data_IF_062480124693
#
_entry.id   IF_062480124693
#
_cell.length_a   1.000
_cell.length_b   1.000
_cell.length_c   1.000
_cell.angle_alpha   90.00
_cell.angle_beta   90.00
_cell.angle_gamma   90.00
#
_symmetry.space_group_name_H-M   'P 1'
#
loop_
_entity.id
_entity.type
_entity.pdbx_description
1 polymer ?
#
# COMPACT_ATOMS: atom_id res chain seq x y z
N UNK A 1 3.94 -2.86 -28.78
CA UNK A 1 3.41 -1.94 -28.78
C UNK A 1 3.19 -0.59 -29.78
N UNK A 2 1.98 -0.17 -30.24
CA UNK A 2 2.01 1.09 -31.12
C UNK A 2 2.64 2.53 -30.60
N UNK A 3 3.26 3.46 -31.64
CA UNK A 3 3.88 4.18 -31.40
C UNK A 3 2.83 5.01 -30.26
N UNK A 4 1.62 5.58 -30.81
CA UNK A 4 1.08 6.89 -30.68
C UNK A 4 0.23 6.07 -29.33
N UNK A 5 0.02 5.00 -29.10
CA UNK A 5 -0.53 4.32 -27.56
C UNK A 5 0.76 4.38 -26.30
N UNK A 6 2.05 4.74 -26.90
CA UNK A 6 2.75 3.98 -26.23
C UNK A 6 3.29 5.90 -25.43
N UNK A 7 2.97 6.72 -26.22
CA UNK A 7 3.13 8.36 -26.19
C UNK A 7 1.83 8.74 -25.38
N UNK A 8 0.91 8.02 -25.42
CA UNK A 8 -0.12 8.33 -24.46
C UNK A 8 -0.37 7.71 -23.30
N UNK A 9 0.11 6.97 -23.72
CA UNK A 9 0.33 5.65 -21.96
C UNK A 9 1.41 6.63 -21.16
N UNK A 10 2.27 7.33 -21.14
CA UNK A 10 3.54 8.38 -21.04
C UNK A 10 3.16 9.88 -20.55
N UNK A 11 2.13 10.01 -21.65
CA UNK A 11 1.32 11.49 -20.97
C UNK A 11 0.35 11.39 -20.01
N UNK A 12 -0.01 10.35 -20.00
CA UNK A 12 -1.28 10.27 -19.05
C UNK A 12 -0.66 9.70 -17.60
N UNK A 13 0.53 8.94 -17.76
CA UNK A 13 1.51 8.31 -16.54
C UNK A 13 1.62 9.84 -15.86
N UNK A 14 2.44 10.88 -16.66
CA UNK A 14 2.26 11.77 -16.07
C UNK A 14 1.83 12.94 -15.52
N UNK A 15 0.29 13.17 -16.00
CA UNK A 15 -0.54 13.70 -15.49
C UNK A 15 -1.23 13.32 -14.92
N UNK A 16 -1.33 11.64 -14.46
CA UNK A 16 -2.35 11.45 -13.09
C UNK A 16 -0.98 10.77 -12.04
N UNK A 17 0.05 10.81 -12.01
CA UNK A 17 0.88 10.83 -10.93
C UNK A 17 1.04 11.79 -9.94
N UNK A 18 -0.18 12.52 -9.78
CA UNK A 18 0.01 13.68 -8.76
C UNK A 18 -0.88 13.30 -7.41
N UNK A 19 -0.74 13.76 -6.39
CA UNK A 19 -1.05 13.67 -5.28
C UNK A 19 -2.90 14.14 -5.10
N UNK A 20 -2.92 14.85 -6.37
CA UNK A 20 -3.91 15.55 -6.26
C UNK A 20 -5.62 14.54 -6.21
N UNK A 21 -4.90 13.80 -7.16
CA UNK A 21 -6.00 12.47 -7.64
C UNK A 21 -6.02 11.11 -6.48
N UNK A 22 -5.26 11.39 -5.68
CA UNK A 22 -5.19 10.41 -4.56
C UNK A 22 -5.61 11.30 -2.96
N UNK A 23 -6.15 12.11 -2.97
CA UNK A 23 -6.42 12.72 -1.84
C UNK A 23 -7.29 11.90 -0.71
N UNK A 24 -8.30 11.50 -1.37
CA UNK A 24 -9.54 10.25 -0.67
C UNK A 24 -8.92 8.81 -0.68
N UNK A 25 -7.96 8.59 -1.39
CA UNK A 25 -7.86 7.30 -1.63
C UNK A 25 -6.78 6.67 -0.30
N UNK A 26 -7.17 5.45 -0.29
CA UNK A 26 -6.59 4.71 1.12
C UNK A 26 -5.19 4.87 1.23
N UNK A 27 -3.93 5.22 0.11
CA UNK A 27 -2.41 5.82 0.15
C UNK A 27 -2.77 6.50 1.44
N UNK A 28 -3.60 7.80 1.43
CA UNK A 28 -3.52 8.57 2.59
C UNK A 28 -3.39 8.42 3.74
N UNK A 29 -3.85 7.44 4.40
CA UNK A 29 -3.66 6.62 5.59
C UNK A 29 -2.33 6.76 6.13
N UNK A 30 -1.29 5.50 5.19
CA UNK A 30 0.10 5.64 5.56
C UNK A 30 1.04 6.86 5.46
N UNK A 31 0.14 8.00 4.02
CA UNK A 31 0.87 8.92 4.12
C UNK A 31 0.87 9.84 5.49
N UNK A 32 -0.40 9.84 5.91
CA UNK A 32 -0.78 10.63 7.44
C UNK A 32 -0.05 9.85 8.38
N UNK A 33 0.05 8.38 8.21
CA UNK A 33 1.67 8.41 9.35
C UNK A 33 3.05 8.63 8.97
N UNK A 34 3.22 8.79 7.96
CA UNK A 34 4.84 9.55 7.59
C UNK A 34 4.97 10.99 7.92
N UNK A 35 3.74 11.52 7.71
CA UNK A 35 3.88 13.07 8.12
C UNK A 35 4.03 13.54 9.75
N UNK A 36 3.36 12.72 10.36
CA UNK A 36 3.32 12.75 11.52
C UNK A 36 4.71 11.96 12.20
N UNK A 37 5.53 11.66 11.22
CA UNK A 37 7.15 10.64 12.11
C UNK A 37 6.85 9.74 12.88
N UNK A 38 5.54 9.21 12.70
CA UNK A 38 5.35 7.81 12.72
C UNK A 38 6.40 6.79 12.42
N UNK A 39 7.12 5.66 13.48
CA UNK A 39 7.87 4.78 13.51
C UNK A 39 7.52 3.53 12.09
N UNK A 40 8.58 3.36 11.14
CA UNK A 40 7.85 2.72 10.38
C UNK A 40 7.11 1.72 10.23
N UNK A 41 6.69 0.61 11.30
CA UNK A 41 5.86 -0.22 11.59
C UNK A 41 4.97 0.23 11.77
N UNK A 42 4.35 1.42 12.13
CA UNK A 42 3.15 2.29 12.21
C UNK A 42 2.70 2.39 10.57
N UNK A 43 3.56 2.82 10.14
CA UNK A 43 3.01 3.17 8.69
C UNK A 43 3.58 1.97 7.76
N UNK A 44 4.04 0.58 7.70
CA UNK A 44 3.85 -0.71 7.14
C UNK A 44 2.21 -0.91 7.45
N UNK A 45 1.73 -0.84 8.98
CA UNK A 45 0.60 -1.52 9.18
C UNK A 45 -0.48 -0.68 8.36
N UNK A 46 -0.57 0.41 8.90
CA UNK A 46 -1.48 1.34 8.20
C UNK A 46 -1.51 1.57 6.38
N UNK A 47 -0.22 0.69 5.82
CA UNK A 47 -0.68 0.73 4.30
C UNK A 47 -0.99 -0.67 4.37
N UNK A 48 -0.84 -1.74 5.51
CA UNK A 48 -1.63 -3.13 5.00
C UNK A 48 -2.94 -3.18 5.09
N UNK A 49 -3.35 -1.89 6.20
CA UNK A 49 -4.38 -2.61 6.88
C UNK A 49 -5.91 -1.74 5.22
N UNK A 50 -4.78 0.16 5.53
CA UNK A 50 -5.66 0.03 4.05
C UNK A 50 -5.93 -0.62 2.82
N UNK A 51 -4.67 -0.80 2.59
CA UNK A 51 -5.04 -1.73 1.13
C UNK A 51 -5.65 -3.15 1.53
N UNK A 52 -6.00 -3.60 2.98
CA UNK A 52 -7.01 -4.58 2.59
C UNK A 52 -8.18 -4.58 2.65
N UNK A 53 -8.64 -2.95 3.33
CA UNK A 53 -9.70 -2.48 3.55
C UNK A 53 -10.70 -1.77 1.91
N UNK A 54 -9.45 -1.35 0.30
CA UNK A 54 -9.50 -0.90 -0.82
C UNK A 54 -10.14 -1.82 -1.48
N UNK A 55 -11.62 -1.80 -0.94
CA UNK A 55 -12.39 -2.34 -1.93
C UNK A 55 -14.30 -1.65 -1.56
N UNK A 56 -14.72 -1.44 -2.89
CA UNK A 56 -16.00 -0.59 -2.94
C UNK A 56 -16.17 0.95 -2.80
N UNK A 57 -16.69 1.59 -2.29
CA UNK A 57 -17.01 2.90 -2.42
C UNK A 57 -15.65 3.49 -1.84
N UNK A 58 -14.93 4.68 -2.58
CA UNK A 58 -14.17 5.39 -2.04
C UNK A 58 -14.52 6.22 0.02
N UNK A 59 -15.42 6.88 -0.43
CA UNK A 59 -15.81 7.41 1.09
C UNK A 59 -15.74 6.50 2.43
N UNK A 60 -16.81 4.80 1.80
CA UNK A 60 -16.45 4.20 2.66
C UNK A 60 -15.39 3.55 3.22
N UNK A 61 -14.14 3.59 2.29
CA UNK A 61 -12.95 3.13 2.57
C UNK A 61 -12.26 3.84 3.57
N UNK A 62 -12.94 5.07 3.35
CA UNK A 62 -11.81 6.50 4.04
C UNK A 62 -12.64 6.02 5.63
N UNK A 63 -13.82 6.15 5.74
CA UNK A 63 -14.45 6.39 6.64
C UNK A 63 -14.70 5.22 7.48
N UNK A 64 -14.08 3.78 7.33
CA UNK A 64 -13.65 2.85 7.73
C UNK A 64 -12.48 2.68 8.21
N UNK A 65 -11.47 2.94 7.12
CA UNK A 65 -10.14 3.03 8.06
C UNK A 65 -10.15 3.96 9.06
N UNK A 66 -10.59 5.15 8.81
CA UNK A 66 -10.31 6.06 9.86
C UNK A 66 -11.27 5.39 11.31
N UNK A 67 -12.05 4.77 11.39
CA UNK A 67 -13.18 3.82 12.34
C UNK A 67 -12.01 2.56 12.67
N UNK A 68 -10.95 2.02 12.18
CA UNK A 68 -9.84 1.26 12.51
C UNK A 68 -8.76 1.70 13.24
N UNK A 69 -8.45 3.24 12.66
CA UNK A 69 -7.08 4.08 13.06
C UNK A 69 -7.64 4.73 14.35
N UNK A 70 -8.64 4.89 14.61
CA UNK A 70 -9.52 5.47 16.05
C UNK A 70 -9.71 4.50 17.07
N UNK A 71 -9.65 3.18 16.49
CA UNK A 71 -9.78 2.18 17.33
C UNK A 71 -8.38 1.77 17.84
N UNK A 72 -7.33 1.98 17.14
CA UNK A 72 -5.74 1.87 17.78
C UNK A 72 -5.37 3.37 17.95
N UNK A 73 -6.12 4.22 18.38
CA UNK A 73 -5.16 5.49 19.16
C UNK A 73 -4.38 5.77 17.78
N UNK A 74 -4.29 5.78 16.98
CA UNK A 74 -3.62 6.04 16.02
C UNK A 74 -2.13 5.65 15.96
N UNK A 75 -1.67 4.65 17.02
CA UNK A 75 -0.29 4.40 17.31
C UNK A 75 -0.65 2.25 16.87
N UNK A 76 -0.82 2.08 15.75
CA UNK A 76 -1.11 0.32 15.40
C UNK A 76 -0.36 -0.45 15.85
N UNK A 77 1.13 0.04 15.93
CA UNK A 77 2.39 -0.94 16.39
C UNK A 77 2.14 -1.04 18.02
N UNK A 78 1.70 -0.15 18.58
CA UNK A 78 1.52 -0.14 20.11
C UNK A 78 0.68 -0.95 20.13
N UNK A 79 -1.13 -0.99 19.29
CA UNK A 79 -2.10 -1.60 20.08
C UNK A 79 -1.85 -3.26 19.66
N UNK A 80 -1.43 -3.16 18.35
CA UNK A 80 -0.81 -4.41 18.10
C UNK A 80 -0.05 -5.57 19.22
N UNK A 81 1.01 -4.67 19.79
CA UNK A 81 2.12 -5.41 20.33
C UNK A 81 1.20 -4.91 22.06
N UNK A 82 0.39 -4.26 22.25
CA UNK A 82 -0.26 -4.99 23.83
C UNK A 82 -1.37 -5.98 24.00
N UNK A 83 -1.36 -6.64 22.28
CA UNK A 83 -2.07 -8.30 22.58
C UNK A 83 -3.38 -7.73 22.92
N UNK A 84 -4.67 -7.25 22.95
CA UNK A 84 -5.51 -6.42 23.61
C UNK A 84 -6.18 -6.02 22.34
N UNK A 85 -6.91 -6.92 21.40
CA UNK A 85 -7.58 -6.25 20.29
C UNK A 85 -9.10 -6.40 20.47
N UNK A 86 -9.42 -5.25 20.01
CA UNK A 86 -11.29 -5.21 19.42
C UNK A 86 -11.69 -6.79 18.52
N UNK A 87 -12.41 -7.61 19.34
CA UNK A 87 -12.41 -8.97 18.70
C UNK A 87 -14.29 -9.32 19.18
N UNK A 88 -14.86 -8.61 17.81
CA UNK A 88 -16.30 -9.17 17.88
C UNK A 88 -16.79 -8.86 16.41
N UNK A 89 -18.37 -9.37 16.11
CA UNK A 89 -18.73 -10.04 15.01
C UNK A 89 -19.31 -8.84 14.51
N UNK A 90 -19.04 -7.60 14.65
CA UNK A 90 -19.88 -6.78 14.19
C UNK A 90 -18.81 -5.79 13.11
N UNK A 91 -19.60 -5.73 11.68
CA UNK A 91 -18.92 -4.95 10.91
C UNK A 91 -17.65 -3.82 11.11
N UNK A 92 -16.42 -3.66 10.12
CA UNK A 92 -15.93 -2.64 10.43
C UNK A 92 -16.04 -2.09 9.15
N UNK A 93 -15.74 -3.20 7.45
CA UNK A 93 -15.97 -2.68 6.44
C UNK A 93 -16.79 -3.78 5.83
N UNK A 94 -17.99 -3.36 5.24
CA UNK A 94 -18.70 -4.20 4.52
C UNK A 94 -18.83 -5.95 4.99
N UNK A 95 -17.86 -6.84 4.91
CA UNK A 95 -17.64 -8.13 4.94
C UNK A 95 -16.64 -8.66 6.11
N UNK A 96 -16.01 -7.36 6.56
CA UNK A 96 -14.62 -7.54 7.21
C UNK A 96 -15.52 -7.16 8.43
N UNK A 97 -14.97 -8.03 9.33
CA UNK A 97 -15.36 -8.30 11.01
C UNK A 97 -14.09 -7.51 11.45
N UNK A 98 -14.41 -7.07 13.13
CA UNK A 98 -13.30 -6.54 13.62
C UNK A 98 -12.96 -7.95 14.36
N UNK A 99 -13.73 -8.95 14.09
CA UNK A 99 -12.69 -10.39 14.82
C UNK A 99 -11.75 -10.91 13.30
N UNK A 100 -11.82 -10.29 12.21
CA UNK A 100 -10.78 -10.34 11.19
C UNK A 100 -9.83 -9.42 11.22
N UNK A 101 -9.89 -8.21 11.79
CA UNK A 101 -9.15 -7.15 12.16
C UNK A 101 -8.20 -8.16 13.31
N UNK A 102 -8.74 -8.26 14.57
CA UNK A 102 -7.84 -8.93 15.28
C UNK A 102 -7.06 -9.81 15.56
N UNK A 103 -7.62 -11.09 14.11
CA UNK A 103 -6.58 -12.33 14.13
C UNK A 103 -5.66 -11.83 12.65
N UNK A 104 -6.00 -10.81 12.38
CA UNK A 104 -4.30 -9.73 11.42
C UNK A 104 -3.72 -9.38 12.44
N UNK A 105 -4.17 -8.70 13.46
CA UNK A 105 -3.25 -7.86 14.80
C UNK A 105 -2.59 -9.15 15.12
N UNK A 106 -3.06 -9.73 15.27
CA UNK A 106 -2.24 -11.18 16.19
C UNK A 106 -0.98 -11.79 15.35
N UNK A 107 -1.54 -11.37 13.83
CA UNK A 107 -0.37 -12.44 13.67
C UNK A 107 1.00 -11.68 13.20
N UNK A 108 0.36 -10.12 12.83
CA UNK A 108 1.43 -9.56 13.00
C UNK A 108 2.27 -8.89 14.21
N UNK A 109 1.51 -9.26 15.12
CA UNK A 109 2.35 -9.23 16.87
C UNK A 109 2.96 -10.24 16.54
N UNK A 110 2.75 -11.78 16.13
CA UNK A 110 3.85 -12.74 16.07
C UNK A 110 5.00 -12.31 15.14
N UNK A 111 4.72 -12.01 13.99
CA UNK A 111 5.88 -11.05 12.76
C UNK A 111 7.03 -10.11 13.84
N UNK A 112 6.20 -9.52 14.45
CA UNK A 112 7.25 -8.45 14.72
C UNK A 112 7.68 -8.52 15.81
N UNK A 113 7.10 -9.93 16.72
CA UNK A 113 7.91 -10.22 17.97
C UNK A 113 8.84 -11.45 17.71
N UNK A 114 8.91 -11.74 16.20
CA UNK A 114 9.88 -12.54 16.21
C UNK A 114 11.26 -11.89 16.23
N UNK A 115 12.35 -13.11 16.51
CA UNK A 115 14.26 -12.66 16.12
C UNK A 115 14.06 -11.89 14.73
N UNK A 116 14.27 -10.72 14.93
CA UNK A 116 14.66 -10.55 13.22
C UNK A 116 16.06 -11.10 13.09
N UNK A 117 16.70 -12.12 12.28
CA UNK A 117 17.67 -12.65 11.51
C UNK A 117 18.92 -11.75 10.90
N UNK A 118 18.47 -10.44 10.87
CA UNK A 118 19.71 -9.13 10.07
C UNK A 118 19.25 -8.03 10.74
N UNK A 119 20.37 -7.14 10.27
CA UNK A 119 20.57 -6.01 11.05
C UNK A 119 19.48 -5.04 10.65
N UNK A 120 19.42 -3.73 11.61
CA UNK A 120 18.66 -3.03 11.79
C UNK A 120 19.36 -1.57 11.04
N UNK A 121 18.10 -0.82 10.04
CA UNK A 121 18.54 0.42 9.62
C UNK A 121 17.64 1.48 9.84
N UNK A 122 18.15 2.57 10.38
CA UNK A 122 17.46 3.18 11.03
C UNK A 122 17.59 4.00 9.40
N UNK A 123 15.94 4.83 8.98
CA UNK A 123 15.64 5.57 7.84
C UNK A 123 15.23 7.25 8.73
N UNK A 124 16.55 7.98 8.46
CA UNK A 124 16.75 9.46 8.34
C UNK A 124 16.09 9.77 7.31
N UNK A 125 14.49 10.60 7.39
CA UNK A 125 13.75 11.16 6.55
C UNK A 125 13.88 12.50 6.73
N UNK A 126 14.09 13.28 5.34
CA UNK A 126 14.24 14.75 5.36
C UNK A 126 13.13 14.70 4.62
N UNK A 127 11.92 15.22 5.47
CA UNK A 127 10.73 15.61 4.58
C UNK A 127 10.10 17.23 4.57
N UNK A 128 10.19 17.27 2.83
CA UNK A 128 9.44 18.49 2.28
C UNK A 128 8.59 19.22 3.09
N UNK A 129 8.47 20.45 3.96
CA UNK A 129 7.15 20.80 4.20
C UNK A 129 5.48 21.24 3.52
N UNK A 130 5.58 21.03 2.32
CA UNK A 130 4.86 21.63 1.71
C UNK A 130 3.22 20.51 1.61
N UNK A 131 2.83 20.23 1.89
CA UNK A 131 1.79 18.93 1.88
C UNK A 131 0.98 19.55 3.07
N UNK A 132 -0.19 19.98 3.10
CA UNK A 132 -1.28 20.52 3.68
C UNK A 132 -1.90 18.86 4.21
N UNK A 133 -2.36 19.09 5.75
CA UNK A 133 -3.15 18.02 5.79
C UNK A 133 -4.23 18.18 5.74
N UNK A 134 -5.07 16.79 5.51
CA UNK A 134 -6.91 16.94 4.81
C UNK A 134 -7.64 16.70 6.22
N UNK A 135 -7.07 16.14 7.69
CA UNK A 135 -8.44 16.10 8.30
C UNK A 135 -8.14 16.68 9.36
N UNK A 136 -8.36 17.63 10.54
CA UNK A 136 -8.70 17.98 11.10
C UNK A 136 -8.47 16.73 12.88
N UNK A 137 -7.41 16.29 12.76
CA UNK A 137 -6.87 15.39 14.25
C UNK A 137 -6.51 16.00 15.31
N UNK A 138 -6.77 15.89 16.69
CA UNK A 138 -5.94 16.12 17.56
C UNK A 138 -4.03 16.08 17.66
N UNK A 139 -3.81 17.50 17.81
CA UNK A 139 -2.45 17.64 17.55
C UNK A 139 -1.99 16.89 18.97
N UNK A 140 -0.98 15.95 18.29
CA UNK A 140 0.08 14.93 19.27
C UNK A 140 0.72 16.15 19.77
N UNK A 141 0.67 17.12 21.37
CA UNK A 141 1.97 17.19 22.29
C UNK A 141 3.24 16.42 21.57
N UNK A 142 4.21 17.19 21.59
CA UNK A 142 5.50 17.14 21.07
C UNK A 142 5.81 16.79 22.99
N UNK A 143 5.68 15.50 23.74
CA UNK A 143 5.90 15.31 24.49
C UNK A 143 7.74 14.79 24.53
N UNK A 144 8.95 15.92 24.50
CA UNK A 144 10.08 14.96 24.25
C UNK A 144 10.67 13.77 25.16
N UNK A 145 10.83 12.62 24.69
CA UNK A 145 11.36 11.50 25.67
C UNK A 145 13.20 11.69 25.11
N UNK A 146 13.53 12.07 26.01
CA UNK A 146 14.59 11.75 26.03
C UNK A 146 14.78 10.23 26.93
N UNK A 147 14.68 8.98 26.59
CA UNK A 147 14.85 7.80 26.78
C UNK A 147 16.11 7.27 26.48
N UNK A 148 17.11 7.04 27.61
CA UNK A 148 18.18 6.33 27.88
C UNK A 148 18.44 5.00 26.84
N UNK A 149 19.54 4.87 26.41
CA UNK A 149 20.18 3.94 25.75
C UNK A 149 19.63 2.33 26.13
N UNK A 150 18.37 1.89 25.54
CA UNK A 150 17.80 0.59 25.40
C UNK A 150 18.39 0.11 23.87
N UNK A 151 19.09 -1.21 24.16
CA UNK A 151 19.81 -1.82 22.89
C UNK A 151 18.64 -2.09 22.35
N UNK A 152 18.13 -1.47 21.31
CA UNK A 152 16.84 -1.88 20.34
C UNK A 152 17.11 -3.03 19.83
N UNK A 153 16.22 -3.94 19.89
CA UNK A 153 16.58 -5.13 18.46
C UNK A 153 15.77 -4.20 17.51
N UNK A 154 16.39 -5.03 16.55
CA UNK A 154 16.31 -4.78 14.99
C UNK A 154 14.73 -5.31 15.26
N UNK A 155 13.80 -4.49 14.47
CA UNK A 155 12.19 -4.52 14.45
C UNK A 155 12.33 -5.33 12.82
N UNK A 156 11.46 -6.14 12.68
CA UNK A 156 11.03 -6.60 11.32
C UNK A 156 10.37 -5.97 10.79
N UNK A 157 10.52 -5.65 9.03
CA UNK A 157 9.75 -4.79 8.10
C UNK A 157 9.19 -6.12 7.06
N UNK A 158 8.00 -5.64 6.73
CA UNK A 158 7.03 -6.41 5.91
C UNK A 158 7.71 -6.79 4.43
N UNK A 159 8.75 -5.72 4.49
CA UNK A 159 9.24 -5.41 3.38
C UNK A 159 10.21 -6.41 2.49
N UNK A 160 10.28 -7.68 3.88
CA UNK A 160 11.36 -8.76 3.68
C UNK A 160 9.83 -10.29 3.24
N UNK A 161 9.06 -9.89 3.09
CA UNK A 161 7.75 -11.03 2.57
C UNK A 161 7.69 -10.59 1.00
N UNK A 162 7.58 -11.50 0.28
CA UNK A 162 7.00 -11.72 -0.74
C UNK A 162 5.75 -11.18 -0.44
N UNK A 163 4.72 -11.19 -1.81
CA UNK A 163 3.21 -10.70 -2.24
C UNK A 163 2.30 -12.60 -1.89
N UNK A 164 3.26 -13.23 -1.94
CA UNK A 164 2.71 -14.47 -1.59
C UNK A 164 2.77 -15.06 -0.03
N UNK A 165 4.31 -14.40 0.75
CA UNK A 165 4.02 -14.61 1.81
C UNK A 165 3.59 -14.13 2.86
N UNK A 166 3.03 -12.13 2.72
CA UNK A 166 2.04 -11.41 3.34
C UNK A 166 0.63 -12.31 3.01
N UNK A 167 0.52 -12.81 1.62
CA UNK A 167 -1.20 -13.21 1.99
C UNK A 167 -1.15 -14.55 2.89
N UNK A 168 0.06 -15.43 3.04
CA UNK A 168 0.16 -16.76 3.26
C UNK A 168 -0.02 -16.64 5.22
N UNK A 169 1.03 -15.43 5.17
CA UNK A 169 1.42 -14.95 6.46
C UNK A 169 0.55 -14.23 7.52
N UNK A 170 0.16 -13.26 6.85
CA UNK A 170 -0.53 -12.41 7.74
C UNK A 170 -2.40 -11.86 7.30
N UNK A 171 -2.49 -12.21 5.72
CA UNK A 171 -3.82 -12.74 5.84
C UNK A 171 -4.64 -14.48 5.77
N UNK A 172 -3.33 -15.40 5.97
CA UNK A 172 -3.60 -16.11 6.37
C UNK A 172 -4.70 -16.89 5.58
N UNK A 173 -4.90 -16.64 3.70
CA UNK A 173 -5.34 -17.02 2.70
C UNK A 173 -4.44 -18.08 2.11
N UNK A 174 -5.05 -19.16 1.49
CA UNK A 174 -4.59 -20.54 0.75
C UNK A 174 -3.61 -20.09 -0.12
N UNK A 175 -2.45 -20.88 -0.20
CA UNK A 175 -1.45 -20.73 -0.56
C UNK A 175 -1.68 -20.94 -2.45
N UNK A 176 -1.56 -19.51 -3.18
CA UNK A 176 -2.39 -19.56 -4.53
C UNK A 176 -1.25 -19.46 -5.35
N UNK A 177 -0.63 -19.97 -6.43
CA UNK A 177 0.90 -19.63 -7.44
C UNK A 177 0.00 -18.41 -8.30
N UNK A 178 -1.21 -18.68 -8.80
CA UNK A 178 -2.13 -17.45 -9.82
C UNK A 178 -2.76 -16.82 -9.32
N UNK A 179 -3.06 -16.32 -7.87
CA UNK A 179 -3.00 -15.00 -7.55
C UNK A 179 -2.45 -14.08 -7.87
N UNK A 180 -3.42 -13.35 -8.59
CA UNK A 180 -2.88 -11.78 -8.62
C UNK A 180 -2.51 -10.41 -7.52
N UNK A 181 -2.47 -11.06 -6.16
CA UNK A 181 -2.44 -10.43 -4.76
C UNK A 181 -2.50 -8.61 -5.02
N UNK A 182 -4.00 -8.43 -5.57
CA UNK A 182 -3.97 -6.76 -6.41
C UNK A 182 -3.27 -5.60 -4.77
N UNK A 183 -4.22 -6.65 -3.64
CA UNK A 183 -4.16 -5.39 -2.63
C UNK A 183 -2.71 -5.24 -2.04
N UNK A 184 -1.93 -6.62 -1.71
CA UNK A 184 -0.53 -6.10 -1.46
C UNK A 184 0.06 -5.97 -2.79
N UNK A 185 -0.18 -6.23 -3.84
CA UNK A 185 1.02 -5.56 -4.96
C UNK A 185 0.80 -3.79 -4.85
N UNK A 186 -0.21 -3.07 -4.62
CA UNK A 186 -1.10 -2.29 -4.07
C UNK A 186 -0.22 -1.45 -3.14
N UNK A 187 -0.09 -2.12 -2.07
CA UNK A 187 0.53 -1.77 -0.95
C UNK A 187 2.25 -1.61 -1.29
N UNK A 188 2.55 -2.91 -1.99
CA UNK A 188 4.25 -2.74 -1.97
C UNK A 188 4.17 -1.92 -3.21
N UNK A 189 3.96 -1.05 -4.22
CA UNK A 189 4.04 0.08 -4.85
C UNK A 189 3.97 1.05 -4.17
N UNK A 190 3.28 1.50 -3.12
CA UNK A 190 3.14 2.42 -2.16
C UNK A 190 4.50 2.68 -1.85
N UNK A 191 5.09 1.86 -1.02
CA UNK A 191 5.69 1.66 -0.07
C UNK A 191 7.38 1.39 -0.62
N UNK A 192 7.49 1.27 -1.72
CA UNK A 192 8.68 0.73 -3.01
C UNK A 192 9.06 1.82 -3.84
N UNK A 193 8.15 2.40 -4.33
CA UNK A 193 8.08 3.60 -5.63
C UNK A 193 8.39 4.73 -4.38
N UNK A 194 9.72 5.31 -5.22
CA UNK A 194 9.95 6.81 -4.28
C UNK A 194 9.88 7.63 -5.64
N UNK A 195 9.37 8.40 -5.94
CA UNK A 195 9.19 9.32 -7.12
C UNK A 195 9.04 10.77 -6.58
N UNK A 196 8.73 10.47 -5.58
CA UNK A 196 8.76 12.11 -4.05
C UNK A 196 7.38 13.03 -4.73
N UNK A 197 6.09 11.71 -5.49
CA UNK A 197 4.74 12.67 -5.55
C UNK A 197 3.37 11.88 -4.83
N UNK A 198 3.27 10.35 -5.52
CA UNK A 198 2.25 9.53 -4.96
C UNK A 198 2.51 8.66 -4.03
N UNK A 199 3.62 7.85 -4.15
CA UNK A 199 4.19 6.77 -3.63
C UNK A 199 5.04 6.61 -2.11
N UNK A 200 5.28 6.30 -1.47
CA UNK A 200 5.84 7.18 0.05
C UNK A 200 7.58 6.31 -0.02
N UNK A 201 7.69 5.14 -1.13
CA UNK A 201 9.38 5.36 -1.10
C UNK A 201 10.13 4.66 0.15
N UNK A 202 9.59 3.99 1.04
CA UNK A 202 10.44 3.02 2.43
C UNK A 202 10.84 2.39 2.42
N UNK A 203 10.61 1.49 1.18
CA UNK A 203 11.30 0.07 1.53
C UNK A 203 12.05 0.34 0.27
N UNK A 204 13.30 0.10 0.42
CA UNK A 204 14.60 0.41 0.00
C UNK A 204 15.15 -0.33 -0.75
N UNK A 205 14.99 -2.28 -0.11
CA UNK A 205 15.71 -3.34 -0.39
C UNK A 205 14.80 -3.52 -1.62
N UNK A 206 13.95 -3.27 -2.17
CA UNK A 206 13.19 -3.57 -3.04
C UNK A 206 13.05 -2.65 -4.51
N UNK A 207 13.69 -3.53 -5.31
CA UNK A 207 13.51 -2.52 -6.71
C UNK A 207 12.32 -1.82 -6.79
N UNK A 208 11.77 -1.07 -7.66
CA UNK A 208 10.85 -0.59 -8.29
C UNK A 208 10.56 -0.71 -9.86
N UNK A 209 11.72 -1.94 -10.33
CA UNK A 209 11.53 -3.20 -11.40
C UNK A 209 10.97 -3.94 -11.21
N UNK A 210 11.54 -4.45 -9.86
CA UNK A 210 10.46 -6.09 -9.61
C UNK A 210 8.88 -6.18 -8.96
N UNK A 211 8.39 -4.76 -8.91
CA UNK A 211 6.87 -4.68 -8.67
C UNK A 211 6.18 -5.58 -9.67
N UNK A 212 4.98 -5.69 -9.75
CA UNK A 212 4.01 -6.34 -10.16
C UNK A 212 2.85 -5.27 -10.06
N UNK A 213 2.12 -5.00 -11.55
CA UNK A 213 1.55 -3.95 -10.95
C UNK A 213 -0.28 -4.66 -10.52
N UNK A 214 -0.76 -3.64 -9.67
CA UNK A 214 -1.93 -4.25 -8.56
C UNK A 214 -3.63 -4.81 -9.46
N UNK A 215 -3.18 -5.39 -10.29
CA UNK A 215 -4.24 -6.18 -11.18
C UNK A 215 -5.58 -6.61 -10.83
N UNK A 216 -6.40 -5.03 -11.18
CA UNK A 216 -8.25 -5.42 -10.60
C UNK A 216 -8.99 -5.56 -12.29
N UNK A 217 -10.40 -5.48 -12.01
CA UNK A 217 -11.04 -5.50 -12.90
C UNK A 217 -10.70 -4.59 -13.61
N UNK A 218 -10.53 -3.05 -13.28
CA UNK A 218 -10.42 -1.76 -14.34
C UNK A 218 -8.93 -1.76 -14.58
N UNK A 219 -7.99 -1.90 -14.10
CA UNK A 219 -6.53 -2.14 -15.02
C UNK A 219 -6.91 -3.37 -15.66
N UNK A 220 -7.02 -4.51 -15.43
CA UNK A 220 -7.37 -5.28 -16.64
C UNK A 220 -7.98 -5.02 -17.82
N UNK A 221 -9.07 -4.18 -17.39
CA UNK A 221 -10.34 -3.76 -18.88
C UNK A 221 -9.68 -3.19 -19.84
N UNK A 222 -9.06 -1.52 -18.84
CA UNK A 222 -8.26 -1.05 -20.14
C UNK A 222 -6.85 -1.39 -20.49
N UNK A 223 -5.89 -2.25 -19.87
CA UNK A 223 -4.83 -2.99 -20.52
C UNK A 223 -5.01 -3.50 -21.74
N UNK A 224 -6.57 -4.63 -21.74
CA UNK A 224 -6.77 -4.87 -22.50
C UNK A 224 -7.60 -4.42 -24.01
N UNK A 225 -8.29 -2.95 -23.59
CA UNK A 225 -8.25 -2.15 -24.24
C UNK A 225 -7.42 -1.28 -24.92
N UNK A 226 -6.26 -1.10 -24.66
CA UNK A 226 -5.01 -0.81 -25.15
C UNK A 226 -4.23 -1.82 -25.60
N UNK A 227 -4.68 -3.36 -25.62
CA UNK A 227 -3.94 -4.31 -26.32
C UNK A 227 -2.77 -4.58 -25.64
N UNK A 228 -2.57 -4.38 -23.94
CA UNK A 228 -1.40 -4.77 -23.21
C UNK A 228 -1.24 -6.30 -22.90
N UNK A 229 -2.52 -6.87 -22.95
CA UNK A 229 -2.88 -8.51 -23.23
C UNK A 229 -3.66 -8.40 -23.64
N UNK A 230 -3.70 -9.83 -24.04
CA UNK A 230 -4.96 -10.67 -25.00
C UNK A 230 -5.53 -11.65 -23.90
N UNK A 231 -5.49 -12.49 -22.53
CA UNK A 231 -5.53 -13.02 -21.65
C UNK A 231 -6.65 -12.59 -21.26
N UNK A 232 -7.62 -13.52 -20.94
CA UNK A 232 -9.12 -13.39 -19.94
C UNK A 232 -9.17 -13.68 -19.11
N UNK A 233 -7.99 -13.83 -18.39
CA UNK A 233 -7.85 -14.40 -16.49
C UNK A 233 -6.93 -13.62 -16.60
N UNK A 234 -7.91 -13.30 -15.28
CA UNK A 234 -7.42 -12.15 -14.18
C UNK A 234 -6.24 -12.83 -12.83
N UNK A 235 -4.90 -12.99 -13.49
CA UNK A 235 -4.04 -13.87 -12.56
C UNK A 235 -2.97 -13.17 -12.69
N UNK A 236 -1.86 -13.91 -11.56
CA UNK A 236 -0.44 -13.77 -11.71
C UNK A 236 0.33 -13.29 -13.00
N UNK A 237 -0.32 -14.12 -13.82
CA UNK A 237 0.21 -14.34 -15.46
C UNK A 237 -0.12 -13.20 -15.94
N UNK A 238 -1.33 -12.61 -16.15
CA UNK A 238 -1.72 -11.26 -16.96
C UNK A 238 -1.61 -10.13 -15.85
N UNK A 239 -1.31 -10.53 -14.85
CA UNK A 239 -0.24 -9.04 -14.28
C UNK A 239 0.83 -8.85 -14.80
N UNK A 240 1.77 -10.25 -14.69
CA UNK A 240 3.03 -9.99 -14.98
C UNK A 240 3.41 -9.54 -16.90
N UNK A 241 2.35 -10.11 -17.77
CA UNK A 241 2.52 -9.53 -18.98
C UNK A 241 2.09 -7.68 -19.02
N UNK A 242 1.31 -7.65 -18.25
CA UNK A 242 1.01 -6.09 -18.09
C UNK A 242 1.92 -5.31 -17.82
N UNK A 243 2.79 -5.90 -16.44
CA UNK A 243 3.60 -5.08 -15.85
C UNK A 243 5.00 -5.18 -17.00
N UNK A 244 4.90 -6.02 -17.85
CA UNK A 244 6.15 -6.69 -18.78
C UNK A 244 5.84 -5.41 -20.28
N UNK A 245 4.61 -5.18 -20.45
CA UNK A 245 4.54 -4.08 -21.42
C UNK A 245 4.80 -2.72 -21.06
N UNK A 246 4.37 -2.67 -19.65
CA UNK A 246 5.24 -0.98 -19.32
C UNK A 246 6.21 -1.38 -19.31
N UNK A 247 7.29 -2.43 -18.40
CA UNK A 247 8.90 -2.45 -18.28
C UNK A 247 9.41 -2.21 -19.96
N UNK A 248 8.92 -2.30 -21.19
CA UNK A 248 9.20 -2.04 -22.70
C UNK A 248 9.63 -0.21 -22.64
N UNK A 249 8.80 0.91 -21.53
CA UNK A 249 8.50 2.03 -21.44
C UNK A 249 9.25 2.61 -20.02
N UNK A 250 9.30 2.17 -19.33
CA UNK A 250 9.51 2.20 -17.92
C UNK A 250 10.70 1.23 -17.19
N UNK A 251 11.50 0.24 -17.43
CA UNK A 251 12.31 -0.56 -17.21
C UNK A 251 13.05 -0.94 -15.74
N UNK A 252 13.23 0.60 -15.36
CA UNK A 252 13.37 0.32 -13.71
C UNK A 252 11.88 0.99 -12.72
N UNK A 253 10.93 1.33 -13.38
CA UNK A 253 9.63 1.45 -12.58
C UNK A 253 8.49 1.01 -13.55
N UNK A 254 7.98 0.02 -13.91
CA UNK A 254 6.88 -0.55 -14.45
C UNK A 254 6.06 -0.23 -13.92
N UNK A 255 5.55 -0.21 -12.75
CA UNK A 255 4.30 -0.25 -12.30
C UNK A 255 3.80 1.51 -12.12
N UNK A 256 4.85 2.51 -12.50
CA UNK A 256 4.27 3.75 -13.45
C UNK A 256 3.15 3.46 -14.51
N UNK A 257 2.83 2.64 -14.47
CA UNK A 257 2.11 2.07 -15.82
C UNK A 257 0.86 2.18 -15.44
N UNK A 258 0.64 2.09 -13.81
CA UNK A 258 -0.91 2.39 -13.07
C UNK A 258 -1.74 3.29 -13.42
N UNK A 259 -0.61 4.59 -13.21
CA UNK A 259 -0.82 5.86 -13.61
C UNK A 259 -1.61 6.22 -14.46
N UNK A 260 -1.09 5.34 -15.75
CA UNK A 260 -1.55 5.23 -16.78
C UNK A 260 -2.30 4.96 -17.31
N UNK A 261 -2.98 3.88 -16.52
CA UNK A 261 -4.55 3.09 -16.81
C UNK A 261 -5.33 4.06 -16.08
N UNK A 262 -4.97 4.64 -15.04
CA UNK A 262 -6.04 5.64 -14.25
C UNK A 262 -6.42 6.61 -14.82
N UNK A 263 -5.63 6.88 -15.89
CA UNK A 263 -5.75 7.95 -16.27
C UNK A 263 -6.56 7.69 -17.88
N UNK A 264 -6.72 6.90 -18.09
CA UNK A 264 -7.20 6.21 -19.25
C UNK A 264 -8.72 5.96 -19.03
N UNK A 265 -8.93 5.30 -17.52
CA UNK A 265 -10.49 5.20 -16.84
C UNK A 265 -10.92 6.78 -16.55
N UNK A 266 -10.20 7.55 -16.20
CA UNK A 266 -10.82 8.90 -16.14
C UNK A 266 -11.44 9.52 -17.42
N UNK A 267 -10.44 9.54 -18.17
CA UNK A 267 -10.76 10.17 -19.46
C UNK A 267 -12.27 9.42 -20.34
N UNK A 268 -11.77 8.30 -20.36
CA UNK A 268 -13.09 7.63 -20.81
C UNK A 268 -14.46 8.14 -20.54
N UNK A 269 -14.95 8.21 -18.91
CA UNK A 269 -15.95 8.42 -18.13
C UNK A 269 -16.22 9.62 -18.60
N UNK A 270 -15.25 10.95 -19.33
CA UNK A 270 -15.85 12.42 -18.62
C UNK A 270 -16.20 12.23 -20.79
N UNK A 271 -15.87 11.23 -21.86
CA UNK A 271 -16.30 10.87 -23.34
C UNK A 271 -17.97 10.68 -23.40
#
# INVERSE_FOLDING_TARGET
>A
MKPEVRQQLIDWAETYNDPVYFQEDPIAFPREFLQRGAALQDIEIAAIFAAHLAWGRRAMIVRDCTRLFDEMEWRPYNYIMAHSYRDDNTSLHRTIKWSEIAHICNRLYHFYSARATSTPRTVSLALDPTVHSVHGSPSYGAEGSTGSGGTGRPVRSLELLSAEEIRVTIFRQKEDKRAANKKINMMRRWMVRNDGKVDLGLWTHTSAADLIIPLDVHVYTQAAALGLTDRKQKDIVTARQITDAFREIWPDDPVKGDFALFGYGVTRKDA
#
